data_IF_701715530714
#
_entry.id   IF_701715530714
#
_cell.length_a   1.000
_cell.length_b   1.000
_cell.length_c   1.000
_cell.angle_alpha   90.00
_cell.angle_beta   90.00
_cell.angle_gamma   90.00
#
_symmetry.space_group_name_H-M   'P 1'
#
loop_
_entity.id
_entity.type
_entity.pdbx_description
1 polymer ?
#
# COMPACT_ATOMS: atom_id res chain seq x y z
N UNK A 1 -39.98 -8.94 1.55
CA UNK A 1 -39.00 -10.11 1.78
C UNK A 1 -38.07 -10.45 0.63
N UNK A 2 -36.88 -9.22 0.71
CA UNK A 2 -36.13 -8.87 1.37
C UNK A 2 -34.64 -8.51 0.77
N UNK A 3 -34.86 -7.43 -0.67
CA UNK A 3 -33.56 -7.12 -0.93
C UNK A 3 -32.90 -6.17 -0.41
N UNK A 4 -32.17 -6.16 0.69
CA UNK A 4 -31.02 -5.49 1.48
C UNK A 4 -30.05 -5.96 0.37
N UNK A 5 -30.09 -4.54 0.03
CA UNK A 5 -28.70 -3.87 -1.38
C UNK A 5 -27.50 -4.20 -0.30
N UNK A 6 -26.68 -5.51 0.20
CA UNK A 6 -25.77 -5.12 0.68
C UNK A 6 -24.40 -4.29 0.73
N UNK A 7 -24.29 -3.21 0.62
CA UNK A 7 -23.39 -2.54 0.68
C UNK A 7 -21.72 -2.89 1.29
N UNK A 8 -21.80 -4.12 1.63
CA UNK A 8 -20.74 -5.00 2.52
C UNK A 8 -19.55 -4.67 1.30
N UNK A 9 -19.73 -4.90 -0.05
CA UNK A 9 -18.57 -4.98 -0.90
C UNK A 9 -18.18 -3.88 -1.94
N UNK A 10 -17.13 -3.51 -2.48
CA UNK A 10 -16.96 -2.03 -3.45
C UNK A 10 -16.00 -2.69 -4.74
N UNK A 11 -16.47 -2.18 -5.81
CA UNK A 11 -15.62 -2.79 -6.93
C UNK A 11 -14.77 -2.02 -6.87
N UNK A 12 -13.18 -2.71 -7.02
CA UNK A 12 -11.92 -1.45 -7.12
C UNK A 12 -11.82 -2.12 -8.44
N UNK A 13 -10.89 -1.45 -9.22
CA UNK A 13 -9.96 -1.90 -10.29
C UNK A 13 -10.70 -3.14 -11.03
N UNK A 14 -11.78 -4.30 -10.72
CA UNK A 14 -12.23 -5.21 -11.68
C UNK A 14 -12.45 -6.49 -10.01
N UNK A 15 -11.51 -6.11 -8.78
CA UNK A 15 -11.85 -6.63 -8.00
C UNK A 15 -12.82 -6.19 -6.88
N UNK A 16 -13.87 -7.50 -6.04
CA UNK A 16 -14.87 -7.05 -5.49
C UNK A 16 -13.84 -6.93 -4.22
N UNK A 17 -14.01 -6.23 -3.51
CA UNK A 17 -13.02 -5.71 -1.81
C UNK A 17 -13.98 -5.45 -0.40
N UNK A 18 -14.25 -5.92 0.55
CA UNK A 18 -15.25 -5.91 1.53
C UNK A 18 -14.79 -4.22 1.48
N UNK A 19 -15.61 -3.75 2.20
CA UNK A 19 -15.89 -2.42 2.74
C UNK A 19 -15.08 -2.54 3.81
N UNK A 20 -14.56 -1.43 4.55
CA UNK A 20 -13.98 -0.17 3.41
C UNK A 20 -12.46 -0.92 3.29
N UNK A 21 -12.07 -0.71 2.19
CA UNK A 21 -11.04 -0.66 1.55
C UNK A 21 -10.05 0.44 2.40
N UNK A 22 -8.68 -0.66 2.77
CA UNK A 22 -7.74 -0.21 3.43
C UNK A 22 -6.57 -0.62 2.91
N UNK A 23 -5.72 0.60 2.60
CA UNK A 23 -4.26 0.88 1.61
C UNK A 23 -3.54 1.27 3.16
N UNK A 24 -2.61 0.87 3.31
CA UNK A 24 -1.74 0.88 4.39
C UNK A 24 -0.43 0.66 3.88
N UNK A 25 0.85 1.26 4.58
CA UNK A 25 2.47 1.35 4.65
C UNK A 25 3.22 2.43 4.62
N UNK A 26 4.42 2.36 4.58
CA UNK A 26 5.03 3.37 5.02
C UNK A 26 4.86 4.40 4.39
N UNK A 27 5.22 5.76 4.57
CA UNK A 27 5.39 7.05 3.90
C UNK A 27 6.51 7.04 2.74
N UNK A 28 7.24 6.47 3.33
CA UNK A 28 8.47 6.51 2.35
C UNK A 28 9.33 4.91 1.82
N UNK A 29 9.71 4.29 0.62
CA UNK A 29 10.29 3.27 0.90
C UNK A 29 11.46 3.54 1.16
N UNK A 30 12.26 3.34 2.04
CA UNK A 30 13.43 4.10 2.43
C UNK A 30 14.50 3.03 2.68
N UNK A 31 14.28 1.44 2.60
CA UNK A 31 15.24 0.19 2.11
C UNK A 31 14.12 -0.90 1.89
N UNK A 32 14.68 -1.62 1.26
CA UNK A 32 14.27 -3.33 0.75
C UNK A 32 14.08 -3.91 2.20
N UNK A 33 14.57 -3.73 3.20
CA UNK A 33 14.00 -4.67 4.52
C UNK A 33 13.15 -3.86 5.00
N UNK A 34 12.73 -2.90 5.14
CA UNK A 34 11.87 -2.11 5.60
C UNK A 34 10.66 -2.16 4.95
N UNK A 35 10.36 -2.19 3.49
CA UNK A 35 9.29 -2.07 2.71
C UNK A 35 9.00 -3.92 3.13
N UNK A 36 9.95 -4.95 2.96
CA UNK A 36 9.44 -6.19 2.96
C UNK A 36 9.22 -6.81 4.42
N UNK A 37 9.73 -6.31 5.27
CA UNK A 37 8.88 -6.35 6.71
C UNK A 37 7.71 -5.35 7.12
N UNK A 38 7.50 -4.54 6.37
CA UNK A 38 6.03 -3.47 6.97
C UNK A 38 5.20 -4.32 6.06
N UNK A 39 5.50 -5.05 4.56
CA UNK A 39 4.27 -5.59 4.18
C UNK A 39 3.99 -6.70 5.00
N UNK A 40 5.03 -7.91 5.21
CA UNK A 40 4.98 -8.92 5.76
C UNK A 40 3.95 -8.50 7.25
N UNK A 41 4.08 -7.93 7.77
CA UNK A 41 3.44 -7.31 8.99
C UNK A 41 1.80 -7.10 8.73
N UNK A 42 1.85 -6.10 7.49
CA UNK A 42 0.44 -5.80 6.84
C UNK A 42 -0.81 -6.76 6.45
N UNK A 43 0.39 -8.10 6.23
CA UNK A 43 -0.05 -9.29 5.39
C UNK A 43 -0.91 -9.79 6.68
N UNK A 44 -0.18 -10.34 7.62
CA UNK A 44 -0.09 -11.06 8.95
C UNK A 44 -1.75 -10.45 9.29
N UNK A 45 -1.90 -9.26 9.59
CA UNK A 45 -3.10 -8.37 10.01
C UNK A 45 -3.92 -8.84 9.57
N UNK A 46 -4.13 -9.29 8.07
CA UNK A 46 -5.30 -9.53 7.00
C UNK A 46 -6.53 -8.66 6.87
N UNK A 47 -6.20 -7.42 7.54
CA UNK A 47 -7.07 -6.57 7.25
C UNK A 47 -6.68 -5.09 6.28
N UNK A 48 -5.51 -5.54 5.46
CA UNK A 48 -5.13 -4.59 4.66
C UNK A 48 -5.49 -5.13 3.17
N UNK A 49 -5.41 -4.41 2.31
CA UNK A 49 -6.21 -4.70 1.49
C UNK A 49 -4.94 -4.02 -0.44
N UNK A 50 -4.33 -3.10 0.58
CA UNK A 50 -3.24 -2.69 -0.33
C UNK A 50 -2.05 -1.91 0.44
N UNK A 51 -0.54 -2.70 -0.07
CA UNK A 51 0.57 -1.89 -0.17
C UNK A 51 1.03 -0.49 -0.34
N UNK A 52 0.98 0.63 0.16
CA UNK A 52 1.79 1.75 -0.30
C UNK A 52 2.97 2.39 0.18
N UNK A 53 3.74 2.99 -1.03
CA UNK A 53 5.13 3.63 -0.10
C UNK A 53 5.87 4.34 -1.32
N UNK A 54 5.88 5.82 -0.47
CA UNK A 54 6.57 6.90 -1.19
C UNK A 54 7.67 6.43 -2.20
N UNK A 55 7.63 6.47 -3.32
CA UNK A 55 9.05 6.22 -3.98
C UNK A 55 9.70 7.83 -4.29
N UNK A 56 9.26 8.64 -5.20
CA UNK A 56 9.54 9.47 -4.69
C UNK A 56 8.89 11.00 -3.66
N UNK A 57 9.64 12.05 -3.14
CA UNK A 57 8.83 13.01 -2.26
C UNK A 57 8.95 14.58 -2.82
N UNK A 58 8.18 15.04 -3.32
CA UNK A 58 8.18 16.68 -3.73
C UNK A 58 8.26 17.15 -2.29
N UNK A 59 9.87 17.51 -2.40
CA UNK A 59 10.39 18.52 -1.12
C UNK A 59 10.18 19.37 -1.60
N UNK A 60 9.50 20.28 -0.60
CA UNK A 60 9.80 21.96 -0.40
C UNK A 60 11.14 22.69 0.00
N UNK A 61 11.76 21.54 1.07
CA UNK A 61 13.39 22.17 1.16
C UNK A 61 14.05 21.20 0.52
N UNK A 62 15.36 21.81 -0.18
CA UNK A 62 16.34 21.17 -0.51
C UNK A 62 16.72 20.09 0.59
N UNK A 63 17.69 18.97 -0.26
CA UNK A 63 18.57 18.49 1.04
C UNK A 63 17.90 17.39 1.90
N UNK A 64 16.37 17.45 1.65
CA UNK A 64 15.76 16.52 2.97
C UNK A 64 15.21 15.41 1.55
N UNK A 65 15.51 14.22 2.40
CA UNK A 65 15.25 12.82 1.70
C UNK A 65 13.95 12.85 0.33
N UNK A 66 14.52 12.96 -0.64
CA UNK A 66 14.09 13.10 -1.76
C UNK A 66 12.75 11.57 -2.56
N UNK A 67 13.41 10.57 -1.72
CA UNK A 67 13.35 9.02 -2.27
C UNK A 67 14.10 8.01 -3.00
N UNK A 68 14.36 6.77 -2.95
CA UNK A 68 15.47 5.96 -3.50
C UNK A 68 15.23 6.26 -4.81
N UNK A 69 14.24 6.55 -5.49
CA UNK A 69 13.99 6.82 -6.97
C UNK A 69 13.13 5.36 -7.52
N UNK A 70 13.69 4.85 -8.75
CA UNK A 70 13.10 3.74 -9.52
C UNK A 70 13.78 2.64 -8.61
N UNK A 71 14.92 2.35 -7.89
CA UNK A 71 15.22 1.02 -7.28
C UNK A 71 14.46 0.78 -6.58
N UNK A 72 13.91 1.59 -5.85
CA UNK A 72 12.85 1.18 -4.96
C UNK A 72 11.02 0.76 -5.27
N UNK A 73 11.04 0.65 -6.83
CA UNK A 73 10.14 0.27 -7.55
C UNK A 73 9.94 -1.00 -7.65
N UNK A 74 10.91 -2.06 -7.35
CA UNK A 74 11.48 -3.34 -7.56
C UNK A 74 11.39 -3.78 -6.42
N UNK A 75 11.43 -2.97 -5.09
CA UNK A 75 10.87 -3.27 -3.50
C UNK A 75 9.53 -3.37 -3.55
N UNK A 76 8.93 -2.36 -3.66
CA UNK A 76 7.32 -2.75 -3.96
C UNK A 76 6.86 -3.82 -4.46
N UNK A 77 7.18 -3.94 -6.00
CA UNK A 77 6.78 -4.35 -6.98
C UNK A 77 6.99 -6.28 -6.07
N UNK A 78 8.29 -6.75 -5.26
CA UNK A 78 8.64 -7.92 -4.68
C UNK A 78 7.53 -7.88 -3.17
N UNK A 79 7.50 -6.77 -2.94
CA UNK A 79 6.74 -6.91 -1.82
C UNK A 79 4.98 -7.47 -1.76
N UNK A 80 4.64 -6.79 -3.06
CA UNK A 80 3.40 -6.73 -3.20
C UNK A 80 2.74 -8.78 -3.62
N UNK A 81 3.62 -9.63 -3.55
CA UNK A 81 3.70 -11.10 -3.93
C UNK A 81 2.80 -11.25 -2.72
#
# INVERSE_FOLDING_TARGET
>A
MDTVLSFEKQRVIGLDIPRPLIISGPCSAESETQVMATAKELKKLGTVHALRAGVWKPRTRPNAFEGIGSVALAWIKTAGK
#
